data_IF_423694492025
#
_entry.id   IF_423694492025
#
_cell.length_a   1.000
_cell.length_b   1.000
_cell.length_c   1.000
_cell.angle_alpha   90.00
_cell.angle_beta   90.00
_cell.angle_gamma   90.00
#
_symmetry.space_group_name_H-M   'P 1'
#
loop_
_entity.id
_entity.type
_entity.pdbx_description
1 polymer ?
#
# COMPACT_ATOMS: atom_id res chain seq x y z
N UNK A 1 39.21 11.85 27.93
CA UNK A 1 37.64 12.36 27.83
C UNK A 1 36.97 13.30 26.73
N UNK A 2 36.18 12.28 26.23
CA UNK A 2 35.24 12.06 25.00
C UNK A 2 34.52 12.58 25.44
N UNK A 3 33.46 13.41 24.63
CA UNK A 3 32.43 13.83 25.03
C UNK A 3 31.26 12.97 24.02
N UNK A 4 30.04 12.57 24.42
CA UNK A 4 29.07 11.52 23.44
C UNK A 4 28.42 12.78 22.14
N UNK A 5 28.43 12.27 21.14
CA UNK A 5 27.72 12.82 20.09
C UNK A 5 26.24 12.69 20.25
N UNK A 6 25.80 13.88 20.07
CA UNK A 6 24.42 14.50 20.34
C UNK A 6 23.78 14.20 18.75
N UNK A 7 22.94 12.62 18.19
CA UNK A 7 22.59 12.82 16.97
C UNK A 7 21.06 13.65 17.25
N UNK A 8 20.68 14.52 16.92
CA UNK A 8 19.67 15.68 17.01
C UNK A 8 19.04 15.17 16.16
N UNK A 9 18.05 14.24 16.39
CA UNK A 9 16.99 13.63 14.85
C UNK A 9 15.53 14.78 15.32
N UNK A 10 14.97 16.10 14.86
CA UNK A 10 13.77 16.73 14.79
C UNK A 10 12.68 15.70 14.91
N UNK A 11 12.44 16.19 16.38
CA UNK A 11 11.17 15.27 16.76
C UNK A 11 10.16 16.08 15.87
N UNK A 12 9.39 15.77 14.55
CA UNK A 12 8.08 16.55 14.19
C UNK A 12 6.91 16.10 15.01
N UNK A 13 6.20 16.92 16.08
CA UNK A 13 5.50 17.05 16.92
C UNK A 13 3.94 17.45 16.20
N UNK A 14 3.47 16.24 15.17
CA UNK A 14 2.01 16.45 14.70
C UNK A 14 1.30 17.08 15.78
N UNK A 15 0.69 18.10 15.37
CA UNK A 15 -0.07 18.88 16.23
C UNK A 15 -1.68 17.93 16.18
N UNK A 16 -2.17 17.22 17.17
CA UNK A 16 -3.53 16.47 17.16
C UNK A 16 -5.00 17.72 17.19
N UNK A 17 -4.77 17.47 15.52
CA UNK A 17 -6.02 18.13 15.42
C UNK A 17 -7.16 16.70 15.88
N UNK A 18 -8.04 16.89 16.78
CA UNK A 18 -9.10 16.05 17.78
C UNK A 18 -9.92 16.28 16.64
N UNK A 19 -10.37 14.99 15.82
CA UNK A 19 -11.21 14.22 15.23
C UNK A 19 -12.17 14.05 15.99
N UNK A 20 -13.23 14.58 16.34
CA UNK A 20 -14.42 14.09 17.32
C UNK A 20 -14.76 12.30 17.67
N UNK A 21 -14.52 12.02 18.68
CA UNK A 21 -15.35 10.88 19.13
C UNK A 21 -16.61 10.54 18.89
N UNK A 22 -16.40 9.22 17.38
CA UNK A 22 -17.82 8.64 17.53
C UNK A 22 -18.25 8.14 18.20
N UNK A 23 -19.25 8.15 19.31
CA UNK A 23 -20.03 7.66 20.22
C UNK A 23 -20.26 6.62 19.36
N UNK A 24 -20.82 5.10 19.99
CA UNK A 24 -21.45 4.11 19.40
C UNK A 24 -23.14 4.00 18.57
N UNK A 25 -23.57 5.36 19.55
CA UNK A 25 -25.08 5.28 18.94
C UNK A 25 -25.86 5.49 17.68
N UNK A 26 -24.47 5.88 16.67
CA UNK A 26 -25.04 6.60 15.17
C UNK A 26 -24.54 5.58 14.37
N UNK A 27 -24.23 4.47 14.36
CA UNK A 27 -23.89 3.52 13.62
C UNK A 27 -25.43 2.63 12.68
N UNK A 28 -25.73 4.14 12.13
CA UNK A 28 -26.49 3.21 11.38
C UNK A 28 -25.60 2.88 9.93
N UNK A 29 -25.79 1.38 9.83
CA UNK A 29 -25.08 0.61 8.54
C UNK A 29 -25.39 1.61 7.39
N UNK A 30 -24.21 2.39 6.98
CA UNK A 30 -24.27 2.68 5.48
C UNK A 30 -23.01 1.26 4.98
N UNK A 31 -23.69 0.37 4.45
CA UNK A 31 -23.25 -0.69 3.62
C UNK A 31 -22.45 0.17 2.59
N UNK A 32 -21.01 0.74 2.88
CA UNK A 32 -20.28 1.13 2.31
C UNK A 32 -20.34 -0.18 1.39
N UNK A 33 -20.72 -0.58 -0.22
CA UNK A 33 -20.33 -1.58 -1.05
C UNK A 33 -18.89 -0.96 -1.82
N UNK A 34 -18.30 -2.61 -1.48
CA UNK A 34 -16.82 -2.40 -1.91
C UNK A 34 -17.01 -1.82 -3.11
N UNK A 35 -17.78 -1.52 -4.08
CA UNK A 35 -17.87 -1.08 -5.66
C UNK A 35 -17.66 0.27 -5.46
N UNK A 36 -18.26 1.18 -4.32
CA UNK A 36 -17.92 2.45 -3.88
C UNK A 36 -15.94 3.22 -3.62
N UNK A 37 -15.38 1.97 -3.51
CA UNK A 37 -14.39 2.44 -2.63
C UNK A 37 -13.26 2.21 -4.51
N UNK A 38 -13.48 1.13 -5.61
CA UNK A 38 -13.19 0.64 -6.75
C UNK A 38 -13.20 1.60 -7.65
N UNK A 39 -14.60 1.96 -7.31
CA UNK A 39 -15.15 3.37 -8.28
C UNK A 39 -13.92 4.79 -8.42
N UNK A 40 -13.87 5.43 -6.68
CA UNK A 40 -12.75 6.01 -6.47
C UNK A 40 -11.46 5.54 -6.88
N UNK A 41 -10.93 4.29 -6.69
CA UNK A 41 -9.68 4.04 -7.35
C UNK A 41 -9.63 4.18 -9.01
N UNK A 42 -10.56 3.77 -9.52
CA UNK A 42 -10.92 4.05 -11.15
C UNK A 42 -10.89 5.23 -11.44
N UNK A 43 -11.09 6.40 -10.62
CA UNK A 43 -11.15 7.18 -10.79
C UNK A 43 -9.94 8.14 -11.14
N UNK A 44 -9.00 7.57 -10.49
CA UNK A 44 -7.50 7.87 -10.23
C UNK A 44 -6.58 8.02 -11.10
N UNK A 45 -6.48 6.54 -11.70
CA UNK A 45 -5.50 6.46 -12.71
C UNK A 45 -6.03 7.31 -13.79
N UNK A 46 -4.96 7.49 -14.64
CA UNK A 46 -4.65 7.90 -15.82
C UNK A 46 -5.15 6.87 -17.06
N UNK A 47 -6.38 7.49 -17.90
CA UNK A 47 -6.73 6.37 -18.65
C UNK A 47 -6.21 7.01 -19.97
N UNK A 48 -6.83 6.58 -21.31
CA UNK A 48 -6.22 6.85 -23.06
C UNK A 48 -4.69 7.01 -22.56
N UNK A 49 -4.65 8.24 -23.67
CA UNK A 49 -3.34 8.53 -24.12
C UNK A 49 -2.02 8.81 -23.21
N UNK A 50 -3.00 9.49 -21.57
CA UNK A 50 -2.19 9.60 -20.70
C UNK A 50 -1.79 8.68 -20.24
N UNK A 51 -2.40 7.52 -19.73
CA UNK A 51 -2.01 6.25 -19.15
C UNK A 51 -1.45 5.83 -20.40
N UNK A 52 -1.17 5.46 -21.55
CA UNK A 52 0.14 4.76 -22.32
C UNK A 52 0.74 5.73 -22.33
N UNK A 53 1.55 6.80 -22.03
CA UNK A 53 2.34 7.43 -21.77
C UNK A 53 2.89 7.01 -20.32
N UNK A 54 2.55 7.05 -19.44
CA UNK A 54 2.90 6.69 -18.39
C UNK A 54 3.54 5.48 -18.13
N UNK A 55 2.68 4.57 -18.72
CA UNK A 55 2.90 2.83 -18.71
C UNK A 55 4.08 2.46 -19.80
N UNK A 56 4.05 3.61 -20.82
CA UNK A 56 5.30 3.65 -21.90
C UNK A 56 6.83 4.00 -20.79
N UNK A 57 6.48 5.06 -19.97
CA UNK A 57 7.72 5.38 -19.01
C UNK A 57 7.93 4.80 -18.13
N UNK A 58 7.07 3.63 -17.60
CA UNK A 58 6.87 2.64 -16.46
C UNK A 58 8.11 1.52 -17.02
N UNK A 59 7.94 1.31 -17.83
CA UNK A 59 8.33 0.17 -18.72
C UNK A 59 9.82 0.34 -19.09
N UNK A 60 9.98 1.54 -19.86
CA UNK A 60 11.06 2.48 -19.92
C UNK A 60 11.75 2.33 -18.37
N UNK A 61 11.42 2.74 -17.41
CA UNK A 61 12.28 3.17 -16.29
C UNK A 61 12.97 1.50 -15.58
N UNK A 62 12.02 0.79 -15.65
CA UNK A 62 11.99 -0.67 -15.13
C UNK A 62 13.39 -1.50 -15.62
N UNK A 63 13.29 -0.85 -17.45
CA UNK A 63 14.34 -1.74 -17.89
C UNK A 63 15.67 -0.79 -17.95
N UNK A 64 15.68 0.57 -18.03
CA UNK A 64 16.84 1.08 -18.33
C UNK A 64 16.98 2.04 -17.55
N UNK A 65 16.34 2.68 -16.41
CA UNK A 65 16.74 3.63 -15.58
C UNK A 65 16.25 4.74 -15.96
N UNK A 66 15.57 6.05 -14.67
CA UNK A 66 15.00 7.28 -14.98
C UNK A 66 15.92 7.50 -15.68
N UNK A 67 17.34 8.21 -15.79
CA UNK A 67 18.37 8.55 -15.38
C UNK A 67 18.60 8.67 -16.93
N UNK A 68 18.52 7.38 -17.68
CA UNK A 68 18.86 7.21 -18.65
C UNK A 68 17.42 6.85 -20.06
N UNK A 69 16.55 7.33 -19.94
CA UNK A 69 14.76 7.25 -20.07
C UNK A 69 15.08 8.98 -20.52
N UNK A 70 14.87 9.56 -21.71
CA UNK A 70 14.13 10.70 -22.43
C UNK A 70 12.45 10.80 -22.76
N UNK A 71 12.04 11.83 -22.77
CA UNK A 71 10.64 12.12 -23.16
C UNK A 71 10.26 11.43 -24.83
N UNK A 72 11.90 11.30 -25.81
CA UNK A 72 11.68 10.88 -26.89
C UNK A 72 11.64 9.37 -27.34
N UNK A 73 12.38 9.05 -26.01
CA UNK A 73 12.16 7.74 -25.80
C UNK A 73 10.73 7.10 -25.25
N UNK A 74 10.30 7.77 -24.34
CA UNK A 74 8.96 7.99 -23.70
C UNK A 74 7.86 7.76 -25.41
N UNK A 75 7.64 8.89 -25.96
CA UNK A 75 7.17 9.22 -27.25
C UNK A 75 6.85 7.84 -28.02
N UNK A 76 8.01 7.27 -28.70
CA UNK A 76 8.61 6.46 -29.13
C UNK A 76 8.30 5.32 -28.37
N UNK A 77 8.19 4.78 -27.62
CA UNK A 77 7.60 3.48 -26.47
C UNK A 77 6.29 3.45 -26.51
N UNK A 78 5.59 4.83 -26.07
CA UNK A 78 4.14 4.75 -26.49
C UNK A 78 3.43 4.69 -27.59
N UNK A 79 4.25 5.14 -28.66
CA UNK A 79 3.70 5.58 -29.52
C UNK A 79 2.74 6.56 -30.49
N UNK A 80 3.45 7.52 -29.75
CA UNK A 80 2.70 8.83 -29.99
C UNK A 80 3.90 10.05 -30.25
N UNK A 81 3.76 11.10 -30.69
CA UNK A 81 4.43 12.26 -30.96
C UNK A 81 5.18 13.19 -29.43
N UNK A 82 6.07 13.70 -29.67
CA UNK A 82 6.88 14.67 -28.82
C UNK A 82 5.69 15.66 -28.40
N UNK A 83 5.23 16.73 -28.70
CA UNK A 83 4.10 17.67 -29.12
C UNK A 83 2.86 16.42 -27.97
N UNK A 84 2.18 15.55 -27.90
CA UNK A 84 1.15 14.89 -27.42
C UNK A 84 2.03 14.36 -26.04
N UNK A 85 2.97 14.07 -25.86
CA UNK A 85 3.90 14.19 -24.60
C UNK A 85 3.13 15.20 -24.36
N UNK A 86 3.75 16.22 -24.42
CA UNK A 86 4.11 17.76 -23.88
C UNK A 86 2.70 18.02 -24.12
N UNK A 87 1.27 17.77 -24.39
CA UNK A 87 0.52 18.17 -24.22
C UNK A 87 -0.56 17.92 -22.91
N UNK A 88 0.24 16.42 -22.13
CA UNK A 88 -0.23 15.64 -21.09
C UNK A 88 0.74 16.22 -20.18
N UNK A 89 1.68 16.13 -20.18
CA UNK A 89 2.77 16.06 -18.99
C UNK A 89 4.08 17.42 -19.69
N UNK A 90 3.96 18.55 -18.76
CA UNK A 90 4.87 19.17 -18.96
C UNK A 90 6.71 19.04 -18.74
N UNK A 91 6.99 17.84 -18.51
CA UNK A 91 7.87 17.53 -19.10
C UNK A 91 8.28 16.24 -17.67
N UNK A 92 9.50 15.49 -17.99
CA UNK A 92 10.03 14.01 -17.24
C UNK A 92 9.41 14.23 -16.11
N UNK A 93 9.24 15.48 -14.99
CA UNK A 93 9.46 14.92 -13.84
C UNK A 93 7.99 15.06 -13.52
N UNK A 94 7.11 15.23 -14.19
CA UNK A 94 5.28 15.35 -14.13
C UNK A 94 5.31 13.69 -14.76
N UNK A 95 6.06 13.50 -15.43
CA UNK A 95 5.81 11.66 -16.47
C UNK A 95 5.85 10.92 -15.11
N UNK A 96 7.17 11.03 -14.17
CA UNK A 96 7.98 10.23 -13.39
C UNK A 96 6.85 10.03 -12.08
N UNK A 97 6.28 11.52 -11.80
CA UNK A 97 5.49 11.41 -10.61
C UNK A 97 3.89 10.40 -10.98
N UNK A 98 3.51 10.81 -12.42
CA UNK A 98 2.46 9.57 -12.70
C UNK A 98 2.45 8.17 -12.89
N UNK A 99 4.34 8.08 -13.10
CA UNK A 99 3.94 6.70 -12.74
C UNK A 99 4.38 6.04 -11.29
N UNK A 100 5.38 7.40 -10.64
CA UNK A 100 4.91 6.52 -9.33
C UNK A 100 3.57 6.82 -8.46
N UNK A 101 2.51 7.45 -8.89
CA UNK A 101 1.13 7.70 -8.66
C UNK A 101 0.31 6.14 -9.26
N UNK A 102 0.79 5.89 -10.14
CA UNK A 102 -0.23 4.38 -10.78
C UNK A 102 0.52 3.23 -10.67
N UNK A 103 1.91 3.30 -9.50
CA UNK A 103 2.48 2.20 -8.87
C UNK A 103 1.85 2.05 -7.45
N UNK A 104 1.66 3.47 -6.79
CA UNK A 104 0.71 2.81 -5.99
C UNK A 104 -0.93 2.72 -6.14
N UNK A 105 -1.39 3.01 -7.02
CA UNK A 105 -2.52 2.38 -7.58
C UNK A 105 -2.59 0.83 -7.49
N UNK A 106 -1.91 0.20 -7.99
CA UNK A 106 -1.10 -0.91 -7.89
C UNK A 106 -1.07 -1.70 -6.77
N UNK A 107 -0.85 -0.83 -5.89
CA UNK A 107 -0.29 -1.68 -4.76
C UNK A 107 -1.92 -1.47 -3.77
N UNK A 108 -2.50 -0.62 -3.93
CA UNK A 108 -3.64 -0.60 -3.32
C UNK A 108 -4.77 -1.62 -3.48
N UNK A 109 -4.74 -1.41 -4.99
CA UNK A 109 -5.28 -2.71 -5.78
C UNK A 109 -5.43 -4.49 -5.55
N UNK A 110 -3.79 -4.51 -5.36
CA UNK A 110 -3.41 -5.80 -4.82
C UNK A 110 -3.96 -5.98 -3.41
N UNK A 111 -4.36 -4.99 -2.31
CA UNK A 111 -4.75 -5.22 -1.01
C UNK A 111 -6.08 -5.35 -1.27
N UNK A 112 -6.60 -4.36 -2.37
CA UNK A 112 -8.41 -4.48 -2.28
C UNK A 112 -8.67 -6.13 -2.55
N UNK A 113 -7.85 -6.51 -3.97
CA UNK A 113 -8.48 -7.42 -4.34
C UNK A 113 -7.98 -9.11 -3.20
N UNK A 114 -7.19 -9.21 -2.68
CA UNK A 114 -7.04 -9.95 -1.63
C UNK A 114 -8.43 -9.56 -0.57
N UNK A 115 -8.84 -8.43 -0.27
CA UNK A 115 -9.55 -8.71 0.59
C UNK A 115 -10.93 -8.88 -0.06
N UNK A 116 -11.01 -9.01 -1.07
CA UNK A 116 -12.46 -9.50 -2.20
C UNK A 116 -12.47 -10.63 -1.94
N UNK A 117 -11.33 -11.60 -2.17
CA UNK A 117 -11.40 -12.87 -2.20
C UNK A 117 -11.38 -13.38 -0.63
N UNK A 118 -11.06 -12.97 0.21
CA UNK A 118 -10.83 -13.57 1.80
C UNK A 118 -12.13 -14.12 1.92
N UNK A 119 -11.93 -15.65 2.70
CA UNK A 119 -13.31 -15.65 3.21
C UNK A 119 -13.53 -15.76 4.88
N UNK A 120 -14.45 -15.21 4.81
CA UNK A 120 -15.34 -14.96 6.12
C UNK A 120 -15.06 -16.03 7.30
N UNK A 121 -14.52 -15.66 8.27
CA UNK A 121 -14.38 -17.00 9.16
C UNK A 121 -12.77 -17.87 9.59
N UNK A 122 -12.54 -17.48 8.46
CA UNK A 122 -11.00 -18.16 8.08
C UNK A 122 -10.11 -17.22 7.96
N UNK A 123 -9.61 -16.79 9.55
CA UNK A 123 -8.93 -15.85 9.37
C UNK A 123 -7.22 -16.02 9.71
N UNK A 124 -6.83 -17.79 9.97
CA UNK A 124 -5.72 -17.61 9.60
C UNK A 124 -5.41 -17.91 8.23
N UNK A 125 -6.33 -18.66 7.37
CA UNK A 125 -6.02 -18.44 5.33
C UNK A 125 -5.90 -17.54 4.81
N UNK A 126 -6.63 -16.36 5.40
CA UNK A 126 -7.11 -14.93 4.66
C UNK A 126 -5.64 -13.99 5.49
N UNK A 127 -5.26 -14.49 6.40
CA UNK A 127 -4.00 -13.62 6.57
C UNK A 127 -2.77 -14.04 6.05
N UNK A 128 -2.09 -15.77 5.88
CA UNK A 128 -1.90 -15.99 5.06
C UNK A 128 -1.57 -15.30 3.43
N UNK A 129 -2.54 -15.68 3.07
CA UNK A 129 -3.24 -14.72 1.78
C UNK A 129 -2.60 -13.02 1.31
N UNK A 130 -2.72 -12.65 2.82
CA UNK A 130 -2.83 -11.40 3.04
C UNK A 130 -0.64 -11.27 2.62
N UNK A 131 -0.46 -12.19 3.69
CA UNK A 131 1.31 -12.02 3.85
C UNK A 131 1.92 -12.34 2.65
N UNK A 132 1.17 -13.28 1.48
CA UNK A 132 1.47 -13.51 0.00
C UNK A 132 1.37 -12.20 -0.82
N UNK A 133 0.46 -12.01 -0.50
CA UNK A 133 0.27 -10.35 -1.11
C UNK A 133 0.78 -9.52 -1.00
N UNK A 134 1.17 -9.16 -0.13
CA UNK A 134 2.06 -7.86 0.54
C UNK A 134 3.75 -8.64 -0.22
N UNK A 135 4.31 -9.68 0.55
CA UNK A 135 5.47 -10.36 -0.30
C UNK A 135 5.64 -10.15 -2.04
N UNK A 136 4.09 -10.48 -2.72
CA UNK A 136 4.45 -10.26 -3.97
C UNK A 136 4.39 -8.83 -4.70
N UNK A 137 4.05 -8.12 -3.55
CA UNK A 137 4.15 -6.18 -3.99
C UNK A 137 5.37 -6.22 -3.85
N UNK A 138 6.85 -6.94 -3.36
CA UNK A 138 8.04 -6.51 -3.19
C UNK A 138 8.91 -7.30 -3.69
N UNK A 139 8.43 -8.69 -4.17
CA UNK A 139 9.19 -9.52 -4.99
C UNK A 139 8.47 -9.89 -5.92
N UNK A 140 9.19 -10.60 -7.09
CA UNK A 140 8.88 -11.15 -7.89
C UNK A 140 8.53 -12.74 -7.28
N UNK A 141 8.31 -13.73 -8.64
CA UNK A 141 8.11 -15.01 -8.07
C UNK A 141 9.54 -15.68 -8.31
N UNK A 142 10.91 -15.05 -8.39
CA UNK A 142 12.02 -15.50 -8.27
C UNK A 142 12.93 -15.27 -7.28
N UNK A 143 12.17 -14.32 -6.75
CA UNK A 143 12.57 -13.73 -5.08
C UNK A 143 13.52 -12.93 -5.12
N UNK A 144 13.38 -11.85 -6.64
CA UNK A 144 13.99 -10.88 -6.97
C UNK A 144 12.97 -9.15 -6.38
N UNK A 145 13.50 -8.80 -6.12
CA UNK A 145 12.68 -7.48 -6.14
C UNK A 145 12.05 -6.90 -7.30
N UNK A 146 11.15 -6.32 -6.94
CA UNK A 146 10.34 -6.05 -7.99
C UNK A 146 11.24 -4.54 -8.48
N UNK A 147 10.68 -4.44 -10.33
CA UNK A 147 11.98 -3.09 -10.81
C UNK A 147 11.63 -1.84 -10.35
N UNK A 148 10.53 -1.75 -9.95
CA UNK A 148 10.02 -0.27 -9.68
C UNK A 148 11.07 -0.21 -8.32
N UNK A 149 10.79 -0.79 -7.44
CA UNK A 149 11.36 -0.33 -6.18
C UNK A 149 12.99 -0.05 -6.76
N UNK A 150 13.67 -0.49 -7.50
CA UNK A 150 15.24 0.40 -8.08
C UNK A 150 14.13 1.39 -8.67
N UNK A 151 13.59 1.83 -9.34
CA UNK A 151 13.26 3.26 -9.61
C UNK A 151 13.29 4.02 -8.44
N UNK A 152 12.27 3.76 -7.68
CA UNK A 152 11.95 4.50 -6.21
C UNK A 152 13.39 4.90 -5.51
N UNK A 153 14.43 4.25 -5.03
CA UNK A 153 15.72 4.15 -4.77
C UNK A 153 16.58 5.25 -5.89
N UNK A 154 16.55 4.88 -7.02
CA UNK A 154 17.29 5.54 -8.24
C UNK A 154 16.57 7.22 -8.21
N UNK A 155 15.60 7.40 -7.81
CA UNK A 155 14.83 9.07 -7.64
C UNK A 155 15.15 9.51 -6.15
N UNK A 156 15.52 8.98 -5.44
CA UNK A 156 15.68 9.06 -4.03
C UNK A 156 14.85 9.33 -3.20
N UNK A 157 13.56 9.16 -3.37
CA UNK A 157 12.46 9.50 -2.79
C UNK A 157 11.57 7.81 -1.92
N UNK A 158 12.49 7.37 -1.61
CA UNK A 158 11.48 5.70 -1.07
C UNK A 158 10.99 6.42 0.11
N UNK A 159 11.58 7.13 1.06
CA UNK A 159 10.72 7.24 2.30
C UNK A 159 9.22 7.83 2.26
N UNK A 160 9.46 8.67 1.31
CA UNK A 160 8.01 9.63 0.94
C UNK A 160 7.25 8.75 0.33
N UNK A 161 7.77 7.66 -0.80
CA UNK A 161 6.69 7.02 -1.43
C UNK A 161 6.28 5.69 -0.66
N UNK A 162 7.02 5.25 0.51
CA UNK A 162 6.83 4.23 1.22
C UNK A 162 5.61 4.69 2.41
N UNK A 163 6.16 5.81 2.66
CA UNK A 163 4.95 6.61 3.87
C UNK A 163 3.12 7.06 3.04
N UNK A 164 3.35 7.00 1.61
CA UNK A 164 2.37 7.40 1.23
C UNK A 164 1.81 6.16 0.31
N UNK A 165 2.37 5.00 -0.12
CA UNK A 165 1.62 3.95 -0.15
C UNK A 165 0.76 3.41 1.18
N UNK A 166 1.68 3.01 2.20
CA UNK A 166 1.16 2.90 2.88
C UNK A 166 -0.01 3.42 3.95
N UNK A 167 -0.01 4.78 3.78
CA UNK A 167 -1.46 5.55 3.87
C UNK A 167 -2.45 5.12 2.66
N UNK A 168 -1.98 4.97 1.46
CA UNK A 168 -2.99 5.20 0.36
C UNK A 168 -3.89 3.43 0.83
N UNK A 169 -3.21 2.53 0.78
CA UNK A 169 -3.05 1.30 1.34
C UNK A 169 -4.33 1.03 2.82
N UNK A 170 -3.69 1.90 3.93
CA UNK A 170 -4.81 1.97 5.36
C UNK A 170 -5.95 2.47 4.40
N UNK A 171 -5.90 3.67 4.24
CA UNK A 171 -6.75 4.51 4.12
C UNK A 171 -8.25 3.52 3.28
N UNK A 172 -7.61 2.21 1.76
CA UNK A 172 -8.44 1.85 1.49
C UNK A 172 -9.00 0.57 2.02
N UNK A 173 -8.13 -0.30 3.22
CA UNK A 173 -8.42 -1.15 3.66
C UNK A 173 -9.11 -0.92 4.99
N UNK A 174 -8.65 0.20 6.05
CA UNK A 174 -9.54 0.72 7.09
C UNK A 174 -11.18 0.78 7.15
N UNK A 175 -12.17 1.33 5.80
CA UNK A 175 -12.76 1.31 5.06
C UNK A 175 -13.50 -0.12 5.19
N UNK A 176 -12.70 -0.95 4.87
CA UNK A 176 -13.74 -2.58 4.76
C UNK A 176 -13.17 -3.86 5.46
N UNK A 177 -11.96 -4.21 6.22
CA UNK A 177 -11.58 -4.96 7.00
C UNK A 177 -11.47 -4.65 8.07
N UNK A 178 -11.74 -3.75 9.01
CA UNK A 178 -12.30 -3.81 10.30
C UNK A 178 -13.60 -3.56 10.84
N UNK A 179 -14.30 -2.86 10.10
CA UNK A 179 -15.74 -3.10 10.01
C UNK A 179 -16.33 -4.48 9.74
N UNK A 180 -15.71 -5.03 8.77
CA UNK A 180 -16.18 -6.57 8.69
C UNK A 180 -15.40 -7.30 9.88
N UNK A 181 -14.52 -7.63 10.22
CA UNK A 181 -13.91 -8.48 11.14
C UNK A 181 -14.66 -8.53 12.14
N UNK A 182 -15.09 -6.63 12.71
CA UNK A 182 -15.61 -6.51 14.09
C UNK A 182 -17.53 -7.38 13.53
N UNK A 183 -17.88 -7.96 12.78
CA UNK A 183 -19.22 -8.73 12.49
C UNK A 183 -18.83 -9.57 12.82
N UNK A 184 -17.64 -10.53 13.53
CA UNK A 184 -17.74 -11.92 13.52
C UNK A 184 -16.48 -12.25 15.13
N UNK A 185 -16.07 -10.98 15.34
CA UNK A 185 -14.88 -11.09 16.24
C UNK A 185 -15.26 -9.80 17.31
N UNK A 186 -14.74 -9.84 18.01
CA UNK A 186 -14.71 -8.68 19.40
C UNK A 186 -13.20 -8.03 18.96
N UNK A 187 -13.34 -6.58 18.59
CA UNK A 187 -12.18 -6.20 17.92
C UNK A 187 -11.64 -5.39 19.69
N UNK A 188 -10.36 -5.95 20.18
CA UNK A 188 -9.72 -5.49 21.26
C UNK A 188 -8.76 -4.23 21.22
N UNK A 189 -8.53 -3.82 20.26
CA UNK A 189 -7.09 -2.88 19.94
C UNK A 189 -8.33 -1.51 19.77
N UNK A 190 -7.55 -0.53 20.05
CA UNK A 190 -8.59 0.93 19.82
C UNK A 190 -7.27 1.00 18.58
N UNK A 191 -7.16 2.57 18.20
CA UNK A 191 -6.60 2.84 16.98
C UNK A 191 -6.07 2.02 15.53
N UNK A 192 -7.28 1.70 15.50
CA UNK A 192 -7.07 0.48 14.31
C UNK A 192 -6.18 0.92 13.12
N UNK A 193 -6.47 2.25 12.78
CA UNK A 193 -5.91 2.92 11.63
C UNK A 193 -4.35 2.87 11.41
N UNK A 194 -4.18 3.06 13.13
CA UNK A 194 -2.37 3.54 13.02
C UNK A 194 -1.90 1.78 13.41
N UNK A 195 -2.56 1.01 13.52
CA UNK A 195 -2.07 -0.25 14.27
C UNK A 195 -1.83 -1.15 12.46
N UNK A 196 -2.51 -0.68 11.83
CA UNK A 196 -2.48 -1.07 10.45
C UNK A 196 -1.11 -0.10 9.74
N UNK A 197 -0.97 0.84 9.79
CA UNK A 197 -0.09 1.62 9.69
C UNK A 197 1.46 0.99 10.15
N UNK A 198 1.25 0.59 11.62
CA UNK A 198 2.10 0.44 12.31
C UNK A 198 2.74 -1.11 11.68
N UNK A 199 2.05 -2.15 11.66
CA UNK A 199 2.03 -3.33 11.05
C UNK A 199 2.61 -3.44 9.29
N UNK A 200 1.84 -2.49 8.83
CA UNK A 200 2.63 -2.89 7.51
C UNK A 200 4.35 -2.19 6.99
N UNK A 201 4.28 -1.05 8.07
CA UNK A 201 5.56 -0.48 8.01
C UNK A 201 7.08 -1.64 9.40
N UNK A 202 5.81 -2.45 9.66
CA UNK A 202 6.58 -2.65 10.01
C UNK A 202 7.15 -4.33 9.37
N UNK A 203 6.02 -4.81 8.58
CA UNK A 203 6.44 -6.20 7.77
C UNK A 203 7.82 -5.57 6.24
N UNK A 204 7.09 -4.10 6.28
CA UNK A 204 8.34 -3.59 5.10
C UNK A 204 9.59 -3.82 5.93
N UNK A 205 9.67 -3.36 6.81
CA UNK A 205 11.33 -3.04 7.60
C UNK A 205 11.90 -4.44 7.90
N UNK A 206 10.53 -5.57 8.58
CA UNK A 206 11.26 -6.49 8.81
C UNK A 206 11.78 -7.36 7.38
N UNK A 207 11.59 -7.53 6.51
CA UNK A 207 11.38 -8.69 4.98
C UNK A 207 13.04 -7.39 4.51
N UNK A 208 13.41 -6.26 5.14
CA UNK A 208 14.25 -5.52 4.61
C UNK A 208 15.67 -6.12 5.56
N UNK A 209 15.21 -6.40 6.69
CA UNK A 209 16.22 -6.50 7.78
C UNK A 209 16.56 -7.88 7.94
N UNK A 210 15.77 -8.56 7.18
CA UNK A 210 15.90 -10.39 7.11
C UNK A 210 15.30 -10.89 5.98
N UNK A 211 15.48 -10.73 4.56
CA UNK A 211 14.47 -11.27 3.50
C UNK A 211 14.81 -12.84 3.54
N UNK A 212 15.24 -13.80 4.95
CA UNK A 212 15.21 -14.85 4.83
C UNK A 212 13.76 -15.28 5.62
N UNK A 213 13.10 -13.93 6.50
CA UNK A 213 11.79 -14.04 7.24
C UNK A 213 11.15 -14.82 6.62
N UNK A 214 10.27 -15.73 6.87
CA UNK A 214 9.22 -16.43 6.31
C UNK A 214 7.66 -16.19 6.47
N UNK A 215 6.44 -16.72 5.90
CA UNK A 215 5.52 -15.86 5.89
C UNK A 215 4.76 -16.15 7.21
N UNK A 216 5.19 -17.76 7.54
CA UNK A 216 4.46 -17.83 9.27
C UNK A 216 5.04 -16.95 10.25
N UNK A 217 6.49 -16.52 9.91
CA UNK A 217 6.82 -15.83 10.95
C UNK A 217 6.29 -14.03 10.90
N UNK A 218 5.82 -13.76 9.87
CA UNK A 218 5.52 -12.24 9.58
C UNK A 218 4.04 -12.66 10.05
N UNK A 219 3.04 -13.85 9.59
CA UNK A 219 1.62 -14.13 10.01
C UNK A 219 1.75 -13.94 11.43
N UNK A 220 2.90 -14.42 12.57
CA UNK A 220 2.91 -14.46 13.83
C UNK A 220 3.12 -13.12 14.43
N UNK A 221 3.59 -12.06 13.74
CA UNK A 221 3.72 -10.85 14.10
C UNK A 221 2.81 -10.34 13.87
N UNK A 222 2.00 -10.16 12.81
CA UNK A 222 0.74 -9.98 12.58
C UNK A 222 -0.37 -10.24 13.15
N UNK A 223 -0.33 -11.17 13.71
CA UNK A 223 -1.45 -11.92 14.88
C UNK A 223 -1.38 -11.39 16.19
N UNK A 224 0.01 -11.36 16.74
CA UNK A 224 0.29 -10.93 17.96
C UNK A 224 -0.16 -9.54 17.91
N UNK A 225 0.46 -8.79 17.02
CA UNK A 225 0.16 -7.01 17.03
C UNK A 225 -0.95 -6.89 16.94
N UNK A 226 -2.11 -7.31 16.46
CA UNK A 226 -3.74 -7.36 15.94
C UNK A 226 -4.28 -7.69 17.06
N UNK A 227 -3.89 -8.95 17.69
CA UNK A 227 -4.46 -9.83 18.70
C UNK A 227 -5.30 -10.29 17.88
N UNK A 228 -5.05 -10.87 16.72
CA UNK A 228 -6.00 -11.47 15.89
C UNK A 228 -6.77 -13.17 16.48
N UNK A 229 -8.06 -13.39 16.79
CA UNK A 229 -8.22 -14.89 16.70
C UNK A 229 -8.48 -15.56 15.86
N UNK A 230 -7.09 -16.45 16.01
CA UNK A 230 -7.25 -17.39 14.60
C UNK A 230 -8.11 -18.62 14.98
N UNK A 231 -8.69 -18.96 16.19
CA UNK A 231 -9.79 -20.03 16.36
C UNK A 231 -10.54 -19.89 15.27
N UNK A 232 -11.02 -20.93 14.86
CA UNK A 232 -12.46 -20.71 13.87
C UNK A 232 -13.92 -20.33 15.05
N UNK A 233 -14.52 -19.76 14.51
CA UNK A 233 -15.88 -19.27 15.07
C UNK A 233 -16.50 -20.46 15.27
N UNK A 234 -16.34 -21.04 16.29
CA UNK A 234 -17.51 -22.63 16.88
C UNK A 234 -18.83 -21.30 17.01
N UNK A 235 -20.21 -21.77 15.83
CA UNK A 235 -21.50 -21.56 15.80
C UNK A 235 -22.38 -20.85 17.04
N UNK A 236 -21.78 -21.88 18.24
CA UNK A 236 -22.12 -22.55 19.38
C UNK A 236 -22.10 -20.97 20.12
N UNK A 237 -21.55 -19.88 20.46
CA UNK A 237 -21.47 -18.69 20.78
C UNK A 237 -22.25 -17.74 21.13
N UNK A 238 -23.66 -17.88 21.33
CA UNK A 238 -24.46 -16.50 21.66
C UNK A 238 -23.76 -15.48 22.31
N UNK A 239 -23.87 -14.62 21.28
CA UNK A 239 -23.37 -12.86 21.63
C UNK A 239 -24.09 -12.27 22.87
#
# INVERSE_FOLDING_TARGET
MGTPFECGVPIVVFSSQKRAMHTPENMKTHRVDGHTSRLSLESRRLTGQAGQIAQAARALYEKKGVAKTTVKDIAAEAGVTRELVYYYFHGKKEITRAVLDDYIEDLVESAMVWNENREFGKTRQSLRACVQAFRRSLYDAAGNERPMIRVIEELGVRDAFDVRAVRETVNALDACVASEYAQFHKVEIEMVYEMFCVVIFGMVGLVKLNPAITDEELMKVVEQTLHLDMEPIHQDRPL
#
